data_IF_254351253159
#
_entry.id   IF_254351253159
#
_cell.length_a   1.000
_cell.length_b   1.000
_cell.length_c   1.000
_cell.angle_alpha   90.00
_cell.angle_beta   90.00
_cell.angle_gamma   90.00
#
_symmetry.space_group_name_H-M   'P 1'
#
loop_
_entity.id
_entity.type
_entity.pdbx_description
1 polymer ?
#
# COMPACT_ATOMS: atom_id res chain seq x y z
N UNK A 1 17.32 -19.76 40.43
CA UNK A 1 17.89 -18.79 39.14
C UNK A 1 16.09 -17.99 39.20
N UNK A 2 16.65 -16.86 39.55
CA UNK A 2 14.66 -15.67 39.45
C UNK A 2 14.94 -15.44 37.93
N UNK A 3 13.87 -15.80 37.49
CA UNK A 3 13.78 -15.21 36.22
C UNK A 3 12.78 -13.28 36.47
N UNK A 4 14.09 -12.51 36.40
CA UNK A 4 13.78 -11.31 36.59
C UNK A 4 12.86 -10.92 35.30
N UNK A 5 11.59 -10.90 36.08
CA UNK A 5 10.67 -10.12 34.50
C UNK A 5 11.00 -8.68 34.50
N UNK A 6 11.64 -8.27 33.63
CA UNK A 6 11.77 -7.16 33.29
C UNK A 6 10.52 -6.25 33.11
N UNK A 7 10.58 -5.60 33.86
CA UNK A 7 9.42 -4.00 34.00
C UNK A 7 9.15 -3.88 32.73
N UNK A 8 8.17 -3.87 31.73
CA UNK A 8 7.98 -3.50 30.67
C UNK A 8 7.72 -2.26 30.91
N UNK A 9 8.34 -0.67 30.81
CA UNK A 9 7.74 0.04 31.10
C UNK A 9 6.93 0.48 29.68
N UNK A 10 7.24 0.10 28.88
CA UNK A 10 6.12 0.40 27.29
C UNK A 10 4.72 -0.21 27.55
N UNK A 11 4.70 -1.52 27.92
CA UNK A 11 3.51 -1.96 28.94
C UNK A 11 3.15 -1.51 29.81
N UNK A 12 3.72 -0.60 30.78
CA UNK A 12 2.57 0.12 31.63
C UNK A 12 2.33 1.16 31.45
N UNK A 13 2.99 2.15 30.85
CA UNK A 13 2.81 3.39 29.64
C UNK A 13 1.65 3.54 28.98
N UNK A 14 1.21 2.18 28.23
CA UNK A 14 0.19 2.00 27.31
C UNK A 14 -1.16 1.58 28.23
N UNK A 15 -0.83 0.60 29.35
CA UNK A 15 -2.43 0.07 30.08
C UNK A 15 -2.43 0.98 31.34
N UNK A 16 -2.00 2.12 31.13
CA UNK A 16 -2.34 3.25 31.89
C UNK A 16 -2.53 4.80 30.81
N UNK A 17 -2.17 4.87 29.45
CA UNK A 17 -2.93 5.45 28.75
C UNK A 17 -4.40 4.75 28.59
N UNK A 18 -4.67 3.65 28.13
CA UNK A 18 -5.63 3.07 27.88
C UNK A 18 -6.55 3.14 28.91
N UNK A 19 -6.64 3.10 30.59
CA UNK A 19 -7.46 2.84 31.10
C UNK A 19 -8.63 3.29 31.11
N UNK A 20 -9.09 4.40 30.64
CA UNK A 20 -10.62 5.14 30.28
C UNK A 20 -11.09 4.74 29.15
N UNK A 21 -10.29 3.83 28.37
CA UNK A 21 -10.97 3.36 26.92
C UNK A 21 -11.26 2.22 27.07
N UNK A 22 -12.77 2.21 25.86
CA UNK A 22 -13.58 1.03 25.49
C UNK A 22 -12.57 -0.10 24.79
N UNK A 23 -13.22 -1.36 25.04
CA UNK A 23 -11.91 -2.24 24.21
C UNK A 23 -13.28 -3.42 23.30
N UNK A 24 -12.53 -3.59 22.27
CA UNK A 24 -11.42 -3.83 22.14
C UNK A 24 -10.73 -2.12 20.99
N UNK A 25 -10.09 -1.81 21.07
CA UNK A 25 -9.22 -0.69 20.24
C UNK A 25 -8.01 -0.71 19.75
N UNK A 26 -7.95 0.04 18.85
CA UNK A 26 -6.54 0.11 17.89
C UNK A 26 -5.83 0.96 18.16
N UNK A 27 -4.60 1.24 18.35
CA UNK A 27 -3.84 2.29 18.13
C UNK A 27 -2.54 2.32 17.56
N UNK A 28 -1.89 3.50 17.10
CA UNK A 28 -0.19 3.67 16.48
C UNK A 28 0.38 4.33 17.30
N UNK A 29 1.66 4.20 17.85
CA UNK A 29 2.69 4.74 18.38
C UNK A 29 2.81 5.25 17.65
N UNK A 30 2.86 6.58 17.51
CA UNK A 30 3.34 7.70 15.78
C UNK A 30 5.03 7.63 16.21
N UNK A 31 5.77 7.85 17.33
CA UNK A 31 6.53 7.76 17.69
C UNK A 31 7.69 6.77 16.48
N UNK A 32 7.11 5.26 17.10
CA UNK A 32 7.80 4.00 16.84
C UNK A 32 6.97 3.87 15.29
N UNK A 33 6.09 4.95 14.82
CA UNK A 33 5.92 4.57 13.42
C UNK A 33 6.59 5.29 12.59
N UNK A 34 7.39 6.39 13.23
CA UNK A 34 8.44 7.41 12.34
C UNK A 34 9.62 6.96 12.71
N UNK A 35 10.03 6.24 13.93
CA UNK A 35 11.34 5.85 13.70
C UNK A 35 11.90 4.42 12.56
N UNK A 36 10.34 3.25 12.18
CA UNK A 36 10.02 2.76 11.35
C UNK A 36 10.30 2.98 10.21
N UNK A 37 9.58 4.26 9.89
CA UNK A 37 9.73 5.27 8.75
C UNK A 37 11.01 5.82 8.25
N UNK A 38 11.84 6.09 9.26
CA UNK A 38 13.18 6.75 8.90
C UNK A 38 14.46 5.41 8.74
N UNK A 39 14.14 4.61 9.44
CA UNK A 39 15.15 2.97 9.63
C UNK A 39 15.03 2.55 8.05
N UNK A 40 13.69 2.88 7.56
CA UNK A 40 13.83 2.11 6.22
C UNK A 40 13.68 2.75 4.94
N UNK A 41 13.94 3.85 5.41
CA UNK A 41 13.97 5.24 4.38
C UNK A 41 15.97 5.38 4.17
N UNK A 42 15.96 5.37 5.31
CA UNK A 42 18.26 5.47 4.97
C UNK A 42 18.36 3.84 4.64
N UNK A 43 18.15 2.31 5.19
CA UNK A 43 18.48 1.66 4.17
C UNK A 43 18.33 1.90 2.73
N UNK A 44 17.00 2.36 2.14
CA UNK A 44 17.11 2.45 1.01
C UNK A 44 17.85 3.56 0.15
N UNK A 45 18.13 4.27 0.60
CA UNK A 45 19.31 5.41 -0.03
C UNK A 45 20.56 4.68 -0.35
N UNK A 46 21.14 3.40 0.38
CA UNK A 46 22.12 3.15 0.04
C UNK A 46 22.13 1.97 -0.80
N UNK A 47 20.74 2.22 -1.68
CA UNK A 47 20.45 1.10 -3.15
C UNK A 47 19.92 2.03 -3.65
N UNK A 48 19.72 3.16 -3.99
CA UNK A 48 19.10 3.74 -5.27
C UNK A 48 18.11 3.28 -5.23
N UNK A 49 17.22 2.72 -4.87
CA UNK A 49 15.64 2.36 -4.85
C UNK A 49 14.63 2.78 -4.12
N UNK A 50 13.68 2.93 -4.58
CA UNK A 50 12.23 3.86 -3.66
C UNK A 50 11.51 3.06 -3.43
N UNK A 51 10.47 3.06 -2.54
CA UNK A 51 9.77 1.84 -2.05
C UNK A 51 8.24 2.18 -2.27
N UNK A 52 7.40 1.44 -2.82
CA UNK A 52 5.94 1.40 -2.71
C UNK A 52 5.80 0.75 -1.51
N UNK A 53 4.51 1.68 -0.75
CA UNK A 53 4.30 1.29 0.34
C UNK A 53 3.04 0.15 0.10
N UNK A 54 2.90 -0.73 0.89
CA UNK A 54 1.97 -1.42 0.42
C UNK A 54 0.65 -1.37 1.47
N UNK A 55 -0.23 -0.78 1.13
CA UNK A 55 -1.59 -0.32 1.49
C UNK A 55 -2.21 -1.15 2.53
N UNK A 56 -2.00 -2.28 2.31
CA UNK A 56 -3.17 -3.56 3.00
C UNK A 56 -2.88 -3.70 4.06
N UNK A 57 -1.47 -3.35 5.05
CA UNK A 57 -0.82 -3.49 6.32
C UNK A 57 -1.43 -2.32 6.98
N UNK A 58 -1.43 -1.22 6.37
CA UNK A 58 -1.83 0.45 7.25
C UNK A 58 -3.31 0.66 7.11
N UNK A 59 -4.11 0.34 5.76
CA UNK A 59 -4.95 0.74 5.65
C UNK A 59 -5.87 2.22 6.53
N UNK A 60 -5.02 3.25 6.44
CA UNK A 60 -5.06 4.25 7.48
C UNK A 60 -4.65 5.49 6.60
N UNK A 61 -5.73 6.23 5.82
CA UNK A 61 -4.90 7.24 4.45
C UNK A 61 -4.07 8.08 5.52
N UNK A 62 -4.01 8.99 6.75
CA UNK A 62 -3.44 9.91 7.44
C UNK A 62 -1.75 9.23 7.42
N UNK A 63 -1.98 7.82 8.20
CA UNK A 63 -0.34 7.45 7.92
C UNK A 63 0.38 7.07 6.58
N UNK A 64 -0.45 6.97 5.58
CA UNK A 64 0.17 6.78 4.30
C UNK A 64 0.31 8.26 4.26
N UNK A 65 -0.16 9.36 4.46
CA UNK A 65 0.21 10.47 3.63
C UNK A 65 1.45 11.03 4.65
N UNK A 66 1.07 10.90 5.93
CA UNK A 66 2.23 10.98 6.47
C UNK A 66 3.50 10.38 6.20
N UNK A 67 3.78 9.64 5.68
CA UNK A 67 4.83 8.88 5.64
C UNK A 67 5.38 8.83 4.21
N UNK A 68 4.36 9.68 3.19
CA UNK A 68 5.18 10.73 1.82
C UNK A 68 5.28 11.92 2.18
N UNK A 69 4.41 12.90 3.62
CA UNK A 69 5.00 14.02 3.86
C UNK A 69 6.40 13.99 4.92
N UNK A 70 6.80 12.56 5.56
CA UNK A 70 7.95 12.98 6.62
C UNK A 70 9.68 11.89 5.87
N UNK A 71 8.62 11.05 5.50
CA UNK A 71 9.49 9.10 5.08
C UNK A 71 10.62 10.10 3.73
N UNK A 72 10.70 11.50 3.06
CA UNK A 72 11.49 12.37 2.14
C UNK A 72 11.13 11.08 0.71
N UNK A 73 12.30 11.44 0.38
CA UNK A 73 12.14 10.93 -1.16
C UNK A 73 12.70 9.41 -1.42
N UNK A 74 12.77 8.77 -0.23
CA UNK A 74 12.52 7.13 -0.11
C UNK A 74 11.35 6.71 -0.72
N UNK A 75 10.10 7.24 -0.50
CA UNK A 75 9.20 6.46 -0.75
C UNK A 75 8.53 7.35 -1.90
N UNK A 76 7.68 6.75 -2.89
CA UNK A 76 7.07 6.71 -4.02
C UNK A 76 6.42 5.74 -4.50
N UNK A 77 5.06 6.05 -4.68
CA UNK A 77 3.58 5.14 -4.76
C UNK A 77 3.13 4.70 -3.75
N UNK A 78 2.23 3.58 -3.87
CA UNK A 78 1.40 2.84 -3.54
C UNK A 78 1.16 1.87 -4.28
N UNK A 79 1.62 0.42 -3.49
CA UNK A 79 0.97 -1.32 -3.69
C UNK A 79 -0.16 -1.47 -3.19
N UNK A 80 -1.17 -1.03 -3.97
CA UNK A 80 -2.67 -1.05 -3.55
C UNK A 80 -3.01 -2.69 -3.41
N UNK A 81 -3.81 -3.20 -2.20
CA UNK A 81 -4.65 -4.59 -2.31
C UNK A 81 -5.70 -4.95 -3.52
N UNK A 82 -6.54 -3.97 -3.45
CA UNK A 82 -7.76 -4.33 -4.45
C UNK A 82 -7.71 -2.86 -5.23
N UNK A 83 -8.30 -2.96 -6.10
CA UNK A 83 -8.72 -1.95 -7.07
C UNK A 83 -9.58 -0.78 -6.49
N UNK A 84 -10.85 -0.94 -5.61
CA UNK A 84 -11.09 -0.07 -4.57
C UNK A 84 -10.69 1.01 -3.48
N UNK A 85 -9.61 0.14 -3.18
CA UNK A 85 -8.65 0.52 -2.41
C UNK A 85 -7.63 1.77 -3.03
N UNK A 86 -7.27 1.98 -4.20
CA UNK A 86 -6.91 2.53 -5.19
C UNK A 86 -7.70 3.09 -5.66
N UNK A 87 -8.85 3.67 -5.65
CA UNK A 87 -9.70 4.10 -6.31
C UNK A 87 -9.87 5.34 -5.16
N UNK A 88 -10.07 4.59 -3.87
CA UNK A 88 -10.41 5.39 -2.59
C UNK A 88 -9.35 6.65 -2.37
N UNK A 89 -7.45 5.72 -2.74
CA UNK A 89 -5.99 6.40 -2.59
C UNK A 89 -6.32 7.59 -3.89
N UNK A 90 -6.43 7.06 -4.59
CA UNK A 90 -6.79 8.18 -6.09
C UNK A 90 -7.62 9.72 -5.78
N UNK A 91 -9.07 9.13 -5.18
CA UNK A 91 -9.88 10.08 -5.02
C UNK A 91 -9.06 11.24 -4.04
N UNK A 92 -8.15 10.90 -2.76
CA UNK A 92 -7.56 11.38 -1.93
C UNK A 92 -6.35 12.13 -2.26
N UNK A 93 -5.79 11.90 -3.35
CA UNK A 93 -4.35 12.74 -3.69
C UNK A 93 -3.61 11.65 -4.14
N UNK A 94 -3.44 10.26 -3.93
CA UNK A 94 -2.07 9.68 -4.19
C UNK A 94 -2.89 8.79 -5.55
N UNK A 95 -2.15 9.46 -6.37
CA UNK A 95 -2.27 8.57 -7.77
C UNK A 95 -0.98 7.95 -8.38
N UNK A 96 0.19 7.79 -8.06
CA UNK A 96 1.19 6.40 -8.29
C UNK A 96 0.65 5.64 -7.82
N UNK A 97 0.10 3.95 -8.50
CA UNK A 97 -0.60 2.81 -7.74
C UNK A 97 -0.50 1.87 -8.32
N UNK A 98 0.25 0.34 -7.77
CA UNK A 98 0.54 -0.72 -8.53
C UNK A 98 -0.76 -1.17 -7.61
N UNK A 99 -1.57 -1.69 -8.29
CA UNK A 99 -2.79 -2.93 -7.48
C UNK A 99 -2.27 -3.95 -7.39
N UNK A 100 -1.95 -4.37 -6.62
CA UNK A 100 -0.95 -5.43 -6.43
C UNK A 100 -1.33 -6.91 -7.03
N UNK A 101 -2.36 -7.64 -6.68
CA UNK A 101 -3.22 -8.78 -7.49
C UNK A 101 -4.43 -8.42 -8.58
N UNK A 102 -3.95 -9.41 -9.58
CA UNK A 102 -4.62 -9.77 -10.34
C UNK A 102 -6.52 -9.47 -10.51
N UNK A 103 -7.05 -8.97 -11.21
CA UNK A 103 -8.98 -8.54 -10.96
C UNK A 103 -9.12 -8.98 -12.57
N UNK A 104 -10.31 -9.01 -12.51
CA UNK A 104 -11.10 -8.98 -13.84
C UNK A 104 -12.68 -9.26 -13.42
N UNK A 105 -12.75 -8.72 -12.42
CA UNK A 105 -14.04 -8.02 -11.82
C UNK A 105 -14.60 -7.09 -12.43
N UNK A 106 -16.01 -7.30 -13.35
CA UNK A 106 -16.10 -5.87 -14.11
C UNK A 106 -16.21 -4.13 -13.28
N UNK A 107 -16.61 -4.56 -12.18
CA UNK A 107 -16.32 -3.56 -11.41
C UNK A 107 -14.85 -2.64 -11.24
N UNK A 108 -13.98 -3.85 -11.23
CA UNK A 108 -12.61 -2.86 -11.02
C UNK A 108 -12.11 -2.81 -12.41
N UNK A 109 -12.32 -3.12 -13.25
CA UNK A 109 -12.05 -2.99 -14.67
C UNK A 109 -12.58 -1.36 -15.21
N UNK A 110 -14.06 -1.55 -14.84
CA UNK A 110 -14.44 -0.16 -15.07
C UNK A 110 -14.11 0.87 -13.75
N UNK A 111 -13.60 0.52 -12.47
CA UNK A 111 -13.41 1.30 -12.00
C UNK A 111 -11.77 1.59 -12.49
N UNK A 112 -10.78 0.95 -12.95
CA UNK A 112 -9.25 1.13 -13.51
C UNK A 112 -9.54 2.36 -14.42
N UNK A 113 -10.86 1.64 -15.85
CA UNK A 113 -10.76 2.36 -16.44
C UNK A 113 -11.09 3.93 -16.01
N UNK A 114 -12.06 4.39 -15.24
CA UNK A 114 -12.54 5.47 -14.52
C UNK A 114 -11.16 6.46 -14.06
N UNK A 115 -10.52 5.59 -13.60
CA UNK A 115 -9.36 6.18 -12.87
C UNK A 115 -8.02 6.72 -13.40
N UNK A 116 -7.63 5.74 -14.36
CA UNK A 116 -7.21 6.42 -15.37
C UNK A 116 -7.17 7.45 -16.53
N UNK A 117 -8.80 7.36 -16.72
CA UNK A 117 -9.60 8.37 -17.38
C UNK A 117 -9.27 10.22 -16.71
N UNK A 118 -8.83 9.82 -15.03
CA UNK A 118 -9.14 11.30 -14.29
C UNK A 118 -7.56 11.32 -14.56
N UNK A 119 -6.04 10.64 -14.92
CA UNK A 119 -4.53 11.35 -14.76
C UNK A 119 -4.48 10.33 -14.23
N UNK A 120 -4.83 9.48 -13.20
CA UNK A 120 -3.93 8.65 -12.20
C UNK A 120 -2.77 7.62 -13.02
N UNK A 121 -1.67 7.94 -12.59
CA UNK A 121 -0.94 6.62 -12.73
C UNK A 121 -0.74 5.18 -12.08
N UNK A 122 -1.81 4.65 -12.64
CA UNK A 122 -2.95 3.45 -12.43
C UNK A 122 -2.02 2.44 -13.02
N UNK A 123 -1.60 1.39 -12.31
CA UNK A 123 -1.08 -0.01 -13.26
C UNK A 123 -2.04 -1.19 -12.23
N UNK A 124 -2.15 -2.28 -13.00
CA UNK A 124 -3.12 -4.00 -12.77
C UNK A 124 -1.77 -4.46 -13.05
N UNK A 125 -1.66 -5.51 -11.62
CA UNK A 125 -0.44 -6.79 -11.66
C UNK A 125 -1.54 -7.79 -12.68
N UNK A 126 -0.60 -8.41 -13.80
CA UNK A 126 -1.18 -9.67 -14.40
C UNK A 126 -0.01 -10.53 -14.37
N UNK A 127 -0.88 -12.14 -14.22
CA UNK A 127 0.14 -13.35 -14.40
C UNK A 127 -0.13 -14.04 -15.65
N UNK A 128 -1.59 -13.87 -16.61
CA UNK A 128 -2.09 -14.29 -17.96
C UNK A 128 -2.53 -13.12 -18.90
N UNK A 129 -2.48 -14.31 -20.13
CA UNK A 129 -2.87 -13.72 -21.42
C UNK A 129 -4.19 -13.32 -21.18
N UNK A 130 -5.02 -13.88 -20.85
CA UNK A 130 -6.68 -13.55 -20.45
C UNK A 130 -7.23 -12.60 -19.69
N UNK A 131 -5.90 -12.10 -18.41
CA UNK A 131 -6.29 -10.97 -18.11
C UNK A 131 -5.89 -9.37 -19.10
N UNK A 132 -4.72 -9.86 -19.73
CA UNK A 132 -4.26 -8.58 -20.58
C UNK A 132 -5.52 -8.72 -21.89
N UNK A 133 -6.12 -9.72 -22.19
CA UNK A 133 -6.78 -9.25 -23.31
C UNK A 133 -8.23 -8.75 -22.59
N UNK A 134 -8.36 -9.41 -21.25
CA UNK A 134 -9.77 -8.17 -20.54
C UNK A 134 -9.33 -6.60 -20.50
N UNK A 135 -8.21 -6.45 -19.88
CA UNK A 135 -7.77 -5.33 -20.02
C UNK A 135 -7.61 -3.99 -21.32
N UNK A 136 -7.00 -4.98 -22.52
CA UNK A 136 -6.85 -4.42 -23.88
C UNK A 136 -8.26 -4.15 -24.52
N UNK A 137 -9.33 -4.90 -24.49
CA UNK A 137 -10.68 -4.86 -24.71
C UNK A 137 -11.20 -3.89 -23.72
N UNK A 138 -11.61 -3.62 -22.71
CA UNK A 138 -11.68 -2.39 -21.36
C UNK A 138 -11.26 -1.14 -21.99
N UNK A 139 -9.65 -0.95 -22.32
CA UNK A 139 -9.21 -0.01 -22.76
C UNK A 139 -9.56 0.57 -24.39
N UNK A 140 -9.20 -0.63 -25.19
CA UNK A 140 -10.12 -0.16 -26.72
C UNK A 140 -11.41 0.70 -26.06
N UNK A 141 -12.75 -0.06 -25.49
CA UNK A 141 -13.93 0.53 -25.48
C UNK A 141 -13.81 1.67 -25.08
N UNK A 142 -13.09 1.94 -24.55
CA UNK A 142 -13.05 3.89 -23.23
C UNK A 142 -11.80 4.55 -24.52
N UNK A 143 -11.25 3.91 -25.46
CA UNK A 143 -10.54 4.75 -26.09
C UNK A 143 -9.21 5.21 -25.34
N UNK A 144 -8.56 4.27 -24.24
CA UNK A 144 -7.47 4.43 -23.59
C UNK A 144 -6.54 3.48 -23.78
N UNK A 145 -4.77 3.70 -23.18
CA UNK A 145 -4.20 2.93 -22.92
C UNK A 145 -4.34 2.41 -21.28
N UNK A 146 -4.45 0.95 -20.69
CA UNK A 146 -3.98 0.56 -20.21
C UNK A 146 -3.42 -0.28 -19.32
N UNK A 147 -2.38 0.47 -17.87
CA UNK A 147 -1.12 -0.22 -17.72
C UNK A 147 -0.82 -1.41 -17.26
N UNK A 148 -0.19 -2.31 -17.59
CA UNK A 148 -0.09 -3.87 -16.55
C UNK A 148 1.40 -4.30 -16.45
N UNK A 149 1.18 -4.60 -14.95
CA UNK A 149 2.30 -4.73 -14.53
C UNK A 149 2.52 -6.40 -14.59
N UNK A 150 3.33 -7.04 -15.44
CA UNK A 150 3.65 -8.42 -15.07
C UNK A 150 3.99 -9.12 -13.98
N UNK A 151 3.49 -10.03 -12.95
CA UNK A 151 3.87 -10.91 -12.15
C UNK A 151 4.65 -12.01 -12.15
N UNK A 152 5.86 -12.33 -11.83
CA UNK A 152 6.53 -13.19 -12.09
C UNK A 152 6.98 -14.27 -10.75
N UNK A 153 6.66 -14.86 -10.86
CA UNK A 153 7.11 -16.00 -9.98
C UNK A 153 8.79 -16.79 -9.56
N UNK A 154 9.15 -15.85 -8.67
CA UNK A 154 10.55 -16.02 -8.47
C UNK A 154 10.87 -16.66 -7.53
N UNK A 155 9.83 -18.09 -7.26
CA UNK A 155 10.25 -19.03 -6.24
C UNK A 155 10.15 -20.18 -6.84
N UNK A 156 9.26 -20.32 -8.05
CA UNK A 156 9.42 -21.52 -9.21
C UNK A 156 10.41 -22.88 -9.25
N UNK A 157 10.11 -23.64 -8.58
CA UNK A 157 11.24 -24.61 -9.14
C UNK A 157 11.05 -26.13 -10.07
N UNK A 158 11.69 -25.87 -11.45
CA UNK A 158 11.08 -27.28 -11.42
C UNK A 158 11.70 -28.68 -11.60
#
# INVERSE_FOLDING_TARGET
>A
MKKTFLHNSEYEKYKNLFKGYRFPLAFVDLDRFDENMVYVAALMEQTGKTIRIASKSIRCLELIKRIFEQGGNAYRGVLAFTMEEAGYLIDNGIDDIIVAYPSIQPSDIDLFVEKTKQGANLSLVVDSLGQLETLSRAGEKAGILLTACLDIDMSYRP
#
